data_IF_163978582245
#
_entry.id   IF_163978582245
#
_cell.length_a   1.000
_cell.length_b   1.000
_cell.length_c   1.000
_cell.angle_alpha   90.00
_cell.angle_beta   90.00
_cell.angle_gamma   90.00
#
_symmetry.space_group_name_H-M   'P 1'
#
loop_
_entity.id
_entity.type
_entity.pdbx_description
1 polymer ?
#
# COMPACT_ATOMS: atom_id res chain seq x y z
N UNK A 1 -17.38 -37.44 32.48
CA UNK A 1 -16.99 -37.15 30.81
C UNK A 1 -16.46 -35.78 31.03
N UNK A 2 -16.15 -35.64 29.62
CA UNK A 2 -15.70 -34.34 29.22
C UNK A 2 -14.25 -33.77 30.08
N UNK A 3 -13.18 -34.49 29.10
CA UNK A 3 -12.16 -33.11 29.41
C UNK A 3 -12.19 -31.95 29.05
N UNK A 4 -11.80 -30.64 29.90
CA UNK A 4 -11.83 -29.17 29.24
C UNK A 4 -10.20 -29.30 28.52
N UNK A 5 -10.31 -29.33 27.44
CA UNK A 5 -8.57 -29.18 26.37
C UNK A 5 -8.16 -27.60 26.60
N UNK A 6 -7.40 -27.29 27.63
CA UNK A 6 -7.30 -25.46 27.58
C UNK A 6 -6.56 -25.55 26.60
N UNK A 7 -6.44 -24.81 25.09
CA UNK A 7 -5.28 -24.31 24.29
C UNK A 7 -4.54 -23.83 25.03
N UNK A 8 -2.86 -23.87 24.64
CA UNK A 8 -1.53 -23.01 25.00
C UNK A 8 -1.84 -21.80 24.42
N UNK A 9 -2.10 -20.84 25.11
CA UNK A 9 -1.68 -19.52 24.89
C UNK A 9 -0.74 -19.43 24.51
N UNK A 10 -0.70 -18.72 23.23
CA UNK A 10 1.26 -18.69 22.79
C UNK A 10 1.58 -17.04 23.48
N UNK A 11 2.39 -17.46 24.21
CA UNK A 11 3.36 -16.52 24.92
C UNK A 11 3.79 -15.39 24.02
N UNK A 12 3.08 -14.50 23.35
CA UNK A 12 4.20 -13.53 22.96
C UNK A 12 5.79 -13.05 23.40
N UNK A 13 6.93 -13.45 22.86
CA UNK A 13 7.86 -13.08 23.36
C UNK A 13 7.98 -11.42 23.58
N UNK A 14 8.53 -11.50 25.15
CA UNK A 14 8.57 -10.00 25.26
C UNK A 14 10.24 -10.10 24.69
N UNK A 15 10.33 -9.57 23.47
CA UNK A 15 11.13 -8.73 22.99
C UNK A 15 11.27 -7.54 24.29
N UNK A 16 12.32 -7.30 24.53
CA UNK A 16 12.63 -6.19 25.50
C UNK A 16 12.58 -5.43 24.71
N UNK A 17 12.52 -3.82 25.92
CA UNK A 17 12.93 -2.63 25.40
C UNK A 17 14.51 -2.44 25.24
N UNK A 18 15.17 -2.91 24.74
CA UNK A 18 16.34 -2.81 24.52
C UNK A 18 16.23 -1.27 23.08
N UNK A 19 16.94 -0.41 23.76
CA UNK A 19 16.47 1.12 22.52
C UNK A 19 16.93 0.30 21.23
N UNK A 20 16.50 0.81 20.37
CA UNK A 20 16.06 0.41 18.76
C UNK A 20 17.64 1.28 18.23
N UNK A 21 18.85 1.08 18.33
CA UNK A 21 19.68 2.17 17.64
C UNK A 21 19.29 2.01 16.11
N UNK A 22 19.45 2.82 15.83
CA UNK A 22 18.52 2.76 14.57
C UNK A 22 20.31 2.57 13.65
N UNK A 23 19.82 1.32 12.52
CA UNK A 23 20.79 0.99 12.01
C UNK A 23 21.46 1.86 11.09
N UNK A 24 22.93 2.33 11.32
CA UNK A 24 23.97 3.18 10.76
C UNK A 24 23.77 3.32 9.40
N UNK A 25 23.50 2.14 8.74
CA UNK A 25 23.15 2.22 6.76
C UNK A 25 22.04 2.72 6.90
N UNK A 26 20.80 2.89 7.42
CA UNK A 26 19.23 3.12 7.02
C UNK A 26 19.74 4.59 7.72
N UNK A 27 20.33 5.11 8.40
CA UNK A 27 20.00 6.23 8.74
C UNK A 27 21.04 6.80 7.78
N UNK A 28 22.01 6.52 7.43
CA UNK A 28 23.20 7.13 6.23
C UNK A 28 22.16 7.14 4.83
N UNK A 29 21.16 6.16 4.73
CA UNK A 29 20.48 6.21 3.58
C UNK A 29 19.57 7.27 3.73
N UNK A 30 19.08 7.67 4.84
CA UNK A 30 18.16 8.70 4.32
C UNK A 30 19.50 10.43 4.83
N UNK A 31 20.15 10.56 5.13
CA UNK A 31 21.17 11.31 5.00
C UNK A 31 21.28 11.65 3.44
N UNK A 32 21.57 10.75 2.96
CA UNK A 32 22.20 10.78 1.37
C UNK A 32 20.52 11.09 0.82
N UNK A 33 19.39 10.68 1.37
CA UNK A 33 17.98 10.70 0.12
C UNK A 33 17.92 12.24 0.75
N UNK A 34 17.97 12.87 1.72
CA UNK A 34 17.36 13.84 2.45
C UNK A 34 18.39 15.11 1.42
N UNK A 35 19.70 14.38 1.18
CA UNK A 35 20.83 15.92 0.54
C UNK A 35 20.44 15.38 -0.84
N UNK A 36 20.05 14.70 -1.41
CA UNK A 36 19.40 14.85 -2.76
C UNK A 36 18.29 15.27 -3.01
N UNK A 37 16.91 15.39 -2.27
CA UNK A 37 15.88 15.88 -2.32
C UNK A 37 16.34 17.40 -1.88
N UNK A 38 16.93 18.03 -1.05
CA UNK A 38 17.77 19.22 -1.04
C UNK A 38 18.39 20.19 -2.47
N UNK A 39 18.87 18.64 -3.01
CA UNK A 39 19.24 19.33 -4.21
C UNK A 39 18.77 19.46 -5.57
N UNK A 40 17.70 18.00 -5.45
CA UNK A 40 16.45 18.29 -6.78
C UNK A 40 15.82 19.74 -6.39
N UNK A 41 15.25 19.84 -4.76
CA UNK A 41 14.53 21.03 -5.16
C UNK A 41 15.29 22.74 -5.13
N UNK A 42 16.55 22.75 -5.38
CA UNK A 42 17.18 23.77 -6.13
C UNK A 42 17.66 23.75 -7.51
N UNK A 43 16.86 22.82 -8.18
CA UNK A 43 17.27 22.55 -9.56
C UNK A 43 18.89 22.21 -9.77
N UNK A 44 19.26 21.43 -9.12
CA UNK A 44 20.72 20.85 -9.45
C UNK A 44 20.73 19.10 -8.67
N UNK A 45 21.85 18.60 -9.85
CA UNK A 45 22.47 17.20 -9.78
C UNK A 45 23.47 17.32 -8.70
N UNK A 46 23.26 16.21 -7.89
CA UNK A 46 24.24 15.74 -6.73
C UNK A 46 24.84 14.31 -7.38
N UNK A 47 25.53 14.59 -7.97
CA UNK A 47 26.12 13.40 -8.42
C UNK A 47 27.24 12.16 -7.83
N UNK A 48 27.57 13.22 -6.56
CA UNK A 48 28.19 12.36 -5.48
C UNK A 48 27.30 11.76 -4.32
N UNK A 49 26.35 12.45 -4.21
CA UNK A 49 25.45 11.51 -3.46
C UNK A 49 24.66 10.56 -4.13
N UNK A 50 24.05 10.92 -5.64
CA UNK A 50 23.83 9.45 -6.32
C UNK A 50 24.39 8.50 -6.07
N UNK A 51 25.60 8.39 -6.31
CA UNK A 51 27.11 7.01 -6.17
C UNK A 51 27.11 6.55 -5.19
N UNK A 52 27.10 7.54 -3.57
CA UNK A 52 27.09 7.33 -2.18
C UNK A 52 26.09 6.48 -2.40
N UNK A 53 24.93 6.91 -2.56
CA UNK A 53 23.07 6.15 -2.51
C UNK A 53 23.77 4.83 -3.03
N UNK A 54 24.33 4.65 -4.31
CA UNK A 54 24.27 3.16 -4.50
C UNK A 54 24.66 2.33 -3.93
N UNK A 55 25.49 2.58 -3.42
CA UNK A 55 27.16 2.20 -2.33
C UNK A 55 26.23 1.63 -0.74
N UNK A 56 25.45 2.53 -0.48
CA UNK A 56 24.91 2.27 0.74
C UNK A 56 23.62 1.63 0.25
N UNK A 57 22.77 1.69 -0.43
CA UNK A 57 21.41 0.79 -0.89
C UNK A 57 22.22 -0.84 -1.34
N UNK A 58 23.76 -0.80 -1.81
CA UNK A 58 24.21 -2.44 -1.79
C UNK A 58 25.03 -3.08 -0.67
N UNK A 59 25.48 -2.03 0.39
CA UNK A 59 26.18 -2.78 1.44
C UNK A 59 24.81 -3.08 2.46
N UNK A 60 23.26 -2.25 2.14
CA UNK A 60 22.46 -2.76 2.95
C UNK A 60 21.77 -4.10 2.18
N UNK A 61 21.94 -4.81 0.79
CA UNK A 61 21.66 -5.32 0.31
C UNK A 61 21.98 -6.82 0.47
N UNK A 62 23.37 -6.22 0.98
CA UNK A 62 24.43 -7.47 1.55
C UNK A 62 24.04 -7.76 2.99
N UNK A 63 24.03 -6.87 3.70
CA UNK A 63 23.07 -7.24 5.31
C UNK A 63 21.84 -7.94 5.10
N UNK A 64 21.55 -7.42 4.20
CA UNK A 64 19.93 -8.09 4.18
C UNK A 64 19.89 -9.73 3.48
N UNK A 65 20.49 -9.58 2.81
CA UNK A 65 20.72 -10.94 2.11
C UNK A 65 21.56 -11.93 2.90
N UNK A 66 22.28 -11.24 3.79
CA UNK A 66 22.76 -12.57 5.08
C UNK A 66 21.61 -12.60 5.61
N UNK A 67 20.84 -11.94 6.53
CA UNK A 67 19.82 -11.92 7.27
C UNK A 67 18.41 -12.72 6.59
N UNK A 68 18.01 -12.15 5.65
CA UNK A 68 17.35 -13.32 4.62
C UNK A 68 17.24 -14.65 4.64
N UNK A 69 18.32 -15.52 3.96
CA UNK A 69 18.79 -16.48 3.49
C UNK A 69 18.87 -17.32 4.79
N UNK A 70 18.29 -17.12 6.34
CA UNK A 70 18.72 -17.38 7.37
C UNK A 70 17.18 -18.02 7.46
N UNK A 71 16.24 -18.38 6.78
CA UNK A 71 14.59 -18.60 7.64
C UNK A 71 14.39 -19.70 5.46
N UNK A 72 14.35 -20.88 6.25
CA UNK A 72 13.99 -21.25 5.38
C UNK A 72 12.75 -21.38 3.98
N UNK A 73 13.05 -21.86 2.99
CA UNK A 73 12.21 -21.62 2.06
C UNK A 73 10.20 -21.75 2.19
N UNK A 74 10.39 -23.03 2.93
CA UNK A 74 8.81 -23.32 3.18
C UNK A 74 8.17 -21.87 4.45
N UNK A 75 9.11 -21.54 5.23
CA UNK A 75 8.84 -20.20 5.76
C UNK A 75 8.87 -18.81 4.96
N UNK A 76 9.40 -18.94 3.96
CA UNK A 76 9.25 -17.78 2.86
C UNK A 76 7.85 -18.24 2.23
N UNK A 77 7.58 -19.03 1.78
CA UNK A 77 6.31 -19.53 0.94
C UNK A 77 4.88 -19.23 2.25
N UNK A 78 5.42 -19.57 3.17
CA UNK A 78 3.93 -19.60 4.68
C UNK A 78 3.95 -17.93 4.89
N UNK A 79 5.47 -17.28 4.87
CA UNK A 79 5.28 -15.54 4.95
C UNK A 79 4.74 -15.28 3.64
N UNK A 80 4.65 -15.28 2.69
CA UNK A 80 4.33 -14.70 1.57
C UNK A 80 2.76 -15.48 0.82
N UNK A 81 2.28 -16.46 1.57
CA UNK A 81 0.75 -16.61 1.02
C UNK A 81 -0.24 -16.72 1.61
N UNK A 82 0.46 -16.82 3.50
CA UNK A 82 -0.62 -16.75 4.26
C UNK A 82 -0.87 -15.32 5.07
N UNK A 83 0.98 -14.48 5.46
CA UNK A 83 1.00 -13.31 6.07
C UNK A 83 1.20 -11.96 5.48
N UNK A 84 0.74 -12.19 4.05
CA UNK A 84 1.31 -10.97 2.90
C UNK A 84 -0.05 -10.74 2.33
N UNK A 85 -0.42 -10.14 1.69
CA UNK A 85 -2.12 -9.59 0.60
C UNK A 85 -1.48 -9.49 -0.38
N UNK A 86 -2.06 -10.09 -1.32
CA UNK A 86 -1.48 -10.23 -3.01
C UNK A 86 -1.54 -8.95 -3.31
N UNK A 87 -2.04 -7.73 -2.67
CA UNK A 87 -1.98 -6.40 -3.21
C UNK A 87 -0.69 -5.86 -2.41
N UNK A 88 -0.52 -6.45 -1.35
CA UNK A 88 1.34 -6.08 -1.02
C UNK A 88 2.45 -6.89 -1.45
N UNK A 89 2.19 -7.79 -2.26
CA UNK A 89 3.17 -8.57 -2.36
C UNK A 89 4.32 -8.06 -3.55
N UNK A 90 3.51 -6.64 -4.37
CA UNK A 90 4.30 -6.31 -5.00
C UNK A 90 5.10 -5.29 -4.14
N UNK A 91 4.78 -4.10 -3.12
CA UNK A 91 5.47 -3.47 -2.16
C UNK A 91 6.77 -4.28 -2.17
N UNK A 92 6.53 -5.37 -1.22
CA UNK A 92 7.55 -5.94 -0.66
C UNK A 92 8.31 -6.58 -2.14
N UNK A 93 7.84 -6.79 -2.73
CA UNK A 93 9.27 -7.13 -4.05
C UNK A 93 10.04 -6.29 -4.67
N UNK A 94 9.22 -4.76 -4.19
CA UNK A 94 10.12 -3.84 -4.45
C UNK A 94 10.93 -2.97 -3.61
N UNK A 95 10.63 -3.45 -2.37
CA UNK A 95 11.31 -3.17 -1.01
C UNK A 95 13.22 -3.75 -1.18
N UNK A 96 13.25 -4.71 -1.62
CA UNK A 96 14.86 -5.41 -1.71
C UNK A 96 14.77 -6.54 -2.91
N UNK A 97 16.00 -6.96 -3.63
CA UNK A 97 16.27 -7.97 -4.61
C UNK A 97 15.87 -9.22 -4.12
N UNK A 98 15.97 -9.43 -2.59
CA UNK A 98 15.69 -11.04 -2.23
C UNK A 98 14.61 -10.75 -2.62
N UNK A 99 13.54 -10.43 -1.97
CA UNK A 99 12.41 -10.28 -1.86
C UNK A 99 11.84 -10.47 -3.43
N UNK A 100 11.99 -9.86 -4.31
CA UNK A 100 11.81 -9.31 -5.57
C UNK A 100 12.34 -11.41 -6.49
N UNK A 101 13.48 -11.59 -6.20
CA UNK A 101 14.10 -13.26 -6.28
C UNK A 101 12.71 -14.29 -5.93
N UNK A 102 12.71 -14.09 -4.92
CA UNK A 102 11.38 -15.39 -4.52
C UNK A 102 10.26 -15.05 -4.62
N UNK A 103 9.84 -14.16 -5.03
CA UNK A 103 8.35 -13.86 -6.09
C UNK A 103 8.73 -14.50 -7.13
N UNK A 104 9.73 -14.61 -7.69
CA UNK A 104 9.92 -15.16 -9.06
C UNK A 104 10.08 -16.41 -8.86
N UNK A 105 10.72 -17.00 -8.10
CA UNK A 105 11.09 -18.62 -7.74
C UNK A 105 9.71 -19.35 -7.55
N UNK A 106 8.59 -18.71 -6.56
CA UNK A 106 7.56 -18.90 -6.33
C UNK A 106 6.70 -19.07 -7.44
N UNK A 107 7.21 -18.35 -8.81
CA UNK A 107 5.61 -17.98 -9.75
C UNK A 107 4.90 -16.95 -9.43
N UNK A 108 5.01 -16.67 -8.45
CA UNK A 108 4.02 -14.70 -8.08
C UNK A 108 4.35 -13.71 -9.24
N UNK A 109 3.39 -13.21 -9.64
CA UNK A 109 3.14 -12.20 -10.86
C UNK A 109 3.38 -10.55 -10.01
N UNK A 110 4.72 -10.28 -9.97
CA UNK A 110 4.87 -8.88 -9.71
C UNK A 110 4.66 -7.75 -10.25
N UNK A 111 3.55 -7.64 -10.61
CA UNK A 111 2.89 -6.89 -11.59
C UNK A 111 1.85 -5.61 -10.98
N UNK A 112 2.11 -4.41 -10.70
CA UNK A 112 0.79 -3.23 -10.46
C UNK A 112 -0.38 -3.74 -11.50
N UNK A 113 -1.79 -4.25 -10.58
CA UNK A 113 -2.64 -4.61 -11.42
C UNK A 113 -4.21 -3.36 -10.93
N UNK A 114 -3.08 -2.42 -9.91
CA UNK A 114 -4.23 -1.23 -9.37
C UNK A 114 -5.39 -1.01 -10.21
N UNK A 115 -6.05 -1.11 -10.61
CA UNK A 115 -7.52 -0.60 -11.29
C UNK A 115 -9.13 -0.57 -11.02
N UNK A 116 -9.70 -0.10 -11.16
CA UNK A 116 -11.45 0.20 -10.32
C UNK A 116 -11.53 -1.78 -10.91
N UNK A 117 -11.66 -1.74 -12.00
CA UNK A 117 -12.00 -3.04 -12.26
C UNK A 117 -11.34 -4.20 -11.41
N UNK A 118 -10.32 -4.55 -11.56
CA UNK A 118 -9.57 -5.60 -10.36
C UNK A 118 -9.91 -5.86 -8.99
N UNK A 119 -10.10 -4.39 -8.66
CA UNK A 119 -11.09 -3.70 -7.17
C UNK A 119 -12.61 -4.53 -7.16
N UNK A 120 -13.86 -4.12 -7.83
CA UNK A 120 -14.96 -5.15 -8.14
C UNK A 120 -14.56 -6.86 -8.29
N UNK A 121 -13.36 -7.13 -8.91
CA UNK A 121 -13.38 -8.56 -8.75
C UNK A 121 -12.40 -9.36 -7.51
N UNK A 122 -12.03 -8.55 -6.81
CA UNK A 122 -11.47 -8.55 -5.14
C UNK A 122 -12.61 -8.35 -4.57
N UNK A 123 -13.14 -7.38 -4.51
CA UNK A 123 -15.04 -7.86 -3.58
C UNK A 123 -15.48 -8.24 -3.96
N UNK A 124 -15.42 -9.02 -5.10
CA UNK A 124 -16.84 -9.84 -5.76
C UNK A 124 -16.23 -11.66 -5.11
N UNK A 125 -14.99 -11.71 -5.28
CA UNK A 125 -14.41 -12.71 -4.31
C UNK A 125 -14.40 -12.97 -2.69
N UNK A 126 -14.62 -11.69 -2.07
CA UNK A 126 -14.39 -11.57 -0.79
C UNK A 126 -13.11 -11.39 -0.34
N UNK A 127 -12.48 -11.28 -1.18
CA UNK A 127 -10.82 -10.73 -0.93
C UNK A 127 -10.34 -9.41 -0.58
N UNK A 128 -10.76 -8.97 0.17
CA UNK A 128 -11.57 -7.14 -0.14
C UNK A 128 -10.48 -6.23 1.51
N UNK A 129 -8.61 -6.83 1.03
CA UNK A 129 -7.88 -6.33 2.16
C UNK A 129 -7.99 -4.70 2.09
N UNK A 130 -8.00 -4.16 3.30
CA UNK A 130 -7.97 -2.83 3.38
C UNK A 130 -6.11 -2.45 3.39
N UNK A 131 -5.81 -1.58 3.29
CA UNK A 131 -4.03 -0.97 3.26
C UNK A 131 -4.31 0.29 4.41
N UNK A 132 -2.97 0.27 4.65
CA UNK A 132 -2.54 1.65 5.69
C UNK A 132 -2.50 3.31 4.86
N UNK A 133 -2.83 4.27 5.54
CA UNK A 133 -1.86 5.24 5.03
C UNK A 133 -0.69 4.91 4.69
N UNK A 134 0.72 4.67 5.04
CA UNK A 134 1.73 4.13 4.78
C UNK A 134 1.59 3.57 3.42
N UNK A 135 0.90 2.49 2.62
CA UNK A 135 0.97 2.03 2.41
C UNK A 135 0.44 3.17 0.66
N UNK A 136 -0.45 3.49 1.20
CA UNK A 136 -0.80 4.93 0.23
C UNK A 136 -0.08 6.57 -0.18
N UNK A 137 1.06 6.35 0.59
CA UNK A 137 2.21 7.24 0.43
C UNK A 137 3.13 6.23 0.03
N UNK A 138 3.35 5.17 0.24
CA UNK A 138 4.18 4.57 -1.07
C UNK A 138 4.08 4.31 -2.44
N UNK A 139 2.42 3.98 -2.44
CA UNK A 139 2.38 4.13 -3.75
C UNK A 139 2.68 5.44 -4.67
N UNK A 140 1.89 6.67 -3.78
CA UNK A 140 1.53 8.06 -4.15
C UNK A 140 3.48 8.53 -4.84
N UNK A 141 4.51 7.74 -4.02
CA UNK A 141 5.77 8.12 -3.78
C UNK A 141 6.37 7.51 -4.70
N UNK A 142 6.08 5.75 -5.20
CA UNK A 142 7.04 5.54 -5.69
C UNK A 142 6.39 5.12 -6.89
N UNK A 143 5.14 5.54 -7.41
CA UNK A 143 4.33 5.63 -9.18
C UNK A 143 3.97 6.93 -9.58
N UNK A 144 4.58 7.18 -11.11
CA UNK A 144 3.92 8.42 -11.93
C UNK A 144 2.21 8.22 -11.94
N UNK A 145 1.83 8.77 -11.80
CA UNK A 145 0.52 9.21 -11.19
C UNK A 145 0.40 9.98 -12.72
N UNK A 146 -1.04 9.80 -13.33
CA UNK A 146 -1.81 10.39 -13.94
C UNK A 146 -3.00 11.20 -13.88
N UNK A 147 -2.82 12.92 -14.06
CA UNK A 147 -4.34 13.35 -13.44
C UNK A 147 -5.56 12.97 -14.60
N UNK A 148 -6.90 12.15 -14.45
CA UNK A 148 -7.39 11.71 -14.84
C UNK A 148 -8.72 11.04 -13.74
N UNK A 149 -9.74 11.30 -13.78
CA UNK A 149 -11.12 10.81 -13.21
C UNK A 149 -11.91 10.32 -14.04
N UNK A 150 -11.93 10.26 -15.45
CA UNK A 150 -13.23 9.57 -16.37
C UNK A 150 -12.21 8.11 -17.07
N UNK A 151 -13.17 7.25 -17.17
CA UNK A 151 -13.06 6.36 -18.05
C UNK A 151 -12.78 6.23 -19.59
N UNK A 152 -11.41 6.73 -19.78
CA UNK A 152 -11.64 7.03 -21.72
C UNK A 152 -10.66 5.51 -21.34
N UNK A 153 -11.47 5.04 -22.56
CA UNK A 153 -10.23 3.82 -23.64
C UNK A 153 -9.40 3.71 -23.81
N UNK A 154 -8.60 4.58 -23.71
CA UNK A 154 -6.76 4.85 -23.89
C UNK A 154 -6.06 5.11 -22.51
N UNK A 155 -6.32 4.13 -21.36
CA UNK A 155 -5.78 4.10 -20.14
C UNK A 155 -4.33 3.18 -20.25
N UNK A 156 -3.07 4.11 -20.58
CA UNK A 156 -1.73 3.32 -20.97
C UNK A 156 -1.67 2.29 -19.02
N UNK A 157 -1.34 1.71 -19.90
CA UNK A 157 -0.70 -0.08 -19.38
C UNK A 157 0.00 0.25 -18.28
N UNK A 158 0.16 -0.05 -16.97
CA UNK A 158 0.35 0.19 -15.81
C UNK A 158 0.51 1.74 -15.02
N UNK A 159 0.38 2.54 -15.89
CA UNK A 159 0.04 3.99 -15.23
C UNK A 159 -1.16 4.13 -14.20
N UNK A 160 -1.00 4.85 -13.21
CA UNK A 160 -1.94 4.47 -12.29
C UNK A 160 -2.53 6.18 -11.84
N UNK A 161 -3.68 6.19 -12.03
CA UNK A 161 -4.69 7.59 -12.38
C UNK A 161 -5.27 7.60 -10.76
N UNK A 162 -5.21 9.52 -10.39
CA UNK A 162 -5.80 9.81 -9.04
C UNK A 162 -6.96 9.31 -8.32
N UNK A 163 -7.83 8.98 -9.67
CA UNK A 163 -9.23 8.59 -9.73
C UNK A 163 -9.32 7.09 -8.94
N UNK A 164 -8.57 6.67 -9.36
CA UNK A 164 -8.92 4.63 -8.97
C UNK A 164 -7.95 4.50 -7.42
N UNK A 165 -7.74 5.47 -6.78
CA UNK A 165 -6.48 5.76 -5.87
C UNK A 165 -7.95 6.72 -4.61
N UNK A 166 -7.91 7.30 -4.77
CA UNK A 166 -9.39 7.92 -4.24
C UNK A 166 -10.78 7.08 -4.16
N UNK A 167 -11.36 6.65 -5.37
CA UNK A 167 -12.25 5.12 -5.53
C UNK A 167 -11.88 4.35 -4.48
N UNK A 168 -10.52 3.83 -4.59
CA UNK A 168 -10.14 2.37 -3.76
C UNK A 168 -10.29 3.43 -2.23
N UNK A 169 -9.69 4.33 -1.51
CA UNK A 169 -9.76 4.75 -0.25
C UNK A 169 -11.63 4.89 0.38
N UNK A 170 -11.82 5.31 -0.57
CA UNK A 170 -13.98 5.28 -0.05
C UNK A 170 -13.93 4.06 -0.28
N UNK A 171 -13.61 3.22 -1.16
CA UNK A 171 -14.04 1.73 -0.95
C UNK A 171 -14.22 1.06 -0.13
N UNK A 172 -12.78 1.11 0.91
CA UNK A 172 -12.08 0.67 2.13
C UNK A 172 -12.57 1.16 3.63
N UNK A 173 -13.25 2.33 3.04
CA UNK A 173 -14.67 3.25 4.54
C UNK A 173 -12.98 4.18 4.97
N UNK A 174 -11.80 4.00 4.17
CA UNK A 174 -11.14 5.22 5.43
C UNK A 174 -11.13 6.84 4.98
N UNK A 175 -11.53 7.48 6.15
CA UNK A 175 -11.94 8.62 5.97
C UNK A 175 -10.50 9.41 6.05
N UNK A 176 -9.52 9.25 6.58
CA UNK A 176 -8.38 10.05 7.19
C UNK A 176 -7.32 9.70 6.06
N UNK A 177 -7.59 8.37 4.92
CA UNK A 177 -6.45 8.17 3.73
C UNK A 177 -7.50 9.20 2.58
N UNK A 178 -9.06 9.33 2.67
CA UNK A 178 -9.22 10.54 1.48
C UNK A 178 -8.86 11.83 1.83
N UNK A 179 -9.38 11.95 3.17
CA UNK A 179 -8.51 13.42 3.76
C UNK A 179 -6.83 13.88 3.31
N UNK A 180 -6.22 12.68 3.28
CA UNK A 180 -5.17 12.74 2.90
C UNK A 180 -4.38 13.25 1.22
N UNK A 181 -5.63 12.47 0.81
CA UNK A 181 -5.37 12.39 -0.98
C UNK A 181 -5.94 13.69 -1.22
N UNK A 182 -7.07 14.06 -0.47
CA UNK A 182 -7.46 15.50 -0.95
C UNK A 182 -7.00 16.91 -0.63
N UNK A 183 -6.59 17.02 0.39
CA UNK A 183 -5.69 17.62 1.66
C UNK A 183 -4.17 18.16 1.60
N UNK A 184 -3.37 17.27 1.61
CA UNK A 184 -2.47 16.84 1.41
C UNK A 184 -1.80 16.70 -0.54
N UNK A 185 -2.59 15.81 -0.77
CA UNK A 185 -1.77 15.67 -2.35
C UNK A 185 -2.54 16.28 -3.24
N UNK A 186 -4.00 17.14 -3.11
CA UNK A 186 -5.17 17.92 -3.34
C UNK A 186 -5.52 17.14 -5.14
N UNK A 187 -5.88 16.28 -4.20
CA UNK A 187 -7.00 15.20 -5.83
C UNK A 187 -7.99 15.48 -5.25
N UNK A 188 -8.89 15.66 -6.52
CA UNK A 188 -10.42 15.81 -6.23
C UNK A 188 -11.18 14.62 -6.03
N UNK A 189 -12.17 14.13 -5.30
CA UNK A 189 -13.39 13.19 -5.17
C UNK A 189 -14.37 13.74 -6.30
N UNK A 190 -14.50 12.23 -6.85
CA UNK A 190 -15.56 12.16 -8.13
C UNK A 190 -17.01 11.59 -7.97
N UNK A 191 -17.79 11.95 -8.43
CA UNK A 191 -19.09 11.30 -8.05
C UNK A 191 -19.42 9.84 -8.11
N UNK A 192 -18.38 9.25 -8.74
CA UNK A 192 -18.55 7.73 -8.96
C UNK A 192 -17.80 7.35 -7.08
N UNK A 193 -17.28 8.34 -6.64
CA UNK A 193 -16.54 7.98 -5.09
C UNK A 193 -17.54 7.65 -3.82
N UNK A 194 -18.63 8.18 -4.24
CA UNK A 194 -20.06 8.30 -3.20
C UNK A 194 -20.38 6.58 -3.45
N UNK A 195 -20.63 6.31 -4.56
CA UNK A 195 -21.08 4.90 -5.37
C UNK A 195 -19.82 3.71 -4.89
N UNK A 196 -19.02 4.08 -4.58
CA UNK A 196 -17.41 3.52 -3.98
C UNK A 196 -17.97 3.10 -2.79
N UNK A 197 -18.01 4.21 -1.75
CA UNK A 197 -17.94 4.00 -0.29
C UNK A 197 -19.48 3.44 -0.03
N UNK A 198 -20.44 3.61 -0.71
CA UNK A 198 -21.69 2.44 -1.01
C UNK A 198 -21.14 0.66 -1.45
N UNK A 199 -20.94 1.09 -2.19
CA UNK A 199 -20.34 -0.22 -2.11
C UNK A 199 -18.91 -1.00 -1.45
N UNK A 200 -18.71 -0.10 -0.69
CA UNK A 200 -17.64 -0.45 0.63
C UNK A 200 -18.31 -0.53 2.02
N UNK A 201 -19.51 -0.18 1.77
CA UNK A 201 -20.62 -0.24 3.31
C UNK A 201 -19.80 0.53 4.24
N UNK A 202 -19.60 2.09 4.20
CA UNK A 202 -18.64 3.15 4.64
C UNK A 202 -19.87 3.98 5.12
N UNK A 203 -20.36 3.82 5.90
CA UNK A 203 -21.18 5.04 6.45
C UNK A 203 -20.39 6.55 7.07
N UNK A 204 -19.11 6.14 7.52
CA UNK A 204 -18.64 7.19 7.97
C UNK A 204 -18.00 7.55 6.58
N UNK A 205 -17.45 6.71 5.69
CA UNK A 205 -17.02 8.06 3.99
C UNK A 205 -18.50 8.89 3.58
N UNK A 206 -19.53 8.26 3.38
CA UNK A 206 -20.63 8.67 2.90
C UNK A 206 -21.19 9.85 3.79
N UNK A 207 -20.71 9.68 5.40
CA UNK A 207 -21.05 11.42 6.34
C UNK A 207 -20.09 12.29 5.75
N UNK A 208 -19.11 11.85 5.21
CA UNK A 208 -17.50 12.86 5.65
C UNK A 208 -18.04 13.26 3.74
N UNK A 209 -18.42 12.79 2.78
CA UNK A 209 -18.73 12.92 1.60
C UNK A 209 -19.66 14.25 1.91
N UNK A 210 -20.62 14.08 2.28
CA UNK A 210 -22.31 14.80 2.52
C UNK A 210 -21.66 16.27 3.32
N UNK A 211 -20.89 16.30 4.25
CA UNK A 211 -20.23 17.10 4.56
C UNK A 211 -19.16 17.59 4.18
N UNK A 212 -18.97 17.68 2.80
CA UNK A 212 -18.24 18.48 2.13
C UNK A 212 -19.35 18.87 0.35
N UNK A 213 -20.83 18.98 0.63
CA UNK A 213 -21.49 19.11 -0.10
C UNK A 213 -21.18 18.13 -1.22
N UNK A 214 -20.83 16.70 -1.30
CA UNK A 214 -21.19 15.76 -2.41
C UNK A 214 -22.45 15.31 -2.43
N UNK A 215 -22.65 15.01 -3.69
CA UNK A 215 -24.23 14.42 -4.13
C UNK A 215 -24.25 12.83 -4.17
N UNK A 216 -24.70 12.45 -3.06
CA UNK A 216 -25.06 10.57 -2.92
C UNK A 216 -26.08 10.12 -3.91
N UNK A 217 -25.81 10.47 -5.27
CA UNK A 217 -26.79 9.48 -6.08
C UNK A 217 -27.60 8.29 -5.93
N UNK A 218 -28.76 8.04 -6.26
CA UNK A 218 -29.56 6.38 -5.26
C UNK A 218 -28.71 5.70 -5.68
N UNK A 219 -27.42 4.97 -6.69
CA UNK A 219 -27.33 3.45 -6.58
C UNK A 219 -26.27 3.93 -5.36
N UNK A 220 -25.87 4.79 -5.10
CA UNK A 220 -25.16 4.69 -3.28
C UNK A 220 -25.88 4.46 -2.85
N UNK A 221 -27.14 4.75 -2.37
CA UNK A 221 -28.15 4.44 -0.87
C UNK A 221 -28.54 2.95 -1.18
N UNK A 222 -28.75 2.25 -2.48
CA UNK A 222 -28.81 1.03 -2.79
C UNK A 222 -27.83 -0.04 -2.68
N UNK A 223 -26.35 -0.13 -2.83
CA UNK A 223 -25.84 -0.46 -2.39
C UNK A 223 -25.32 -0.18 -0.81
N UNK A 224 -25.37 0.57 0.02
CA UNK A 224 -25.16 0.72 1.15
C UNK A 224 -26.48 0.07 1.89
N UNK A 225 -27.83 0.08 1.51
CA UNK A 225 -28.53 -0.80 1.88
C UNK A 225 -28.38 -2.09 1.89
N UNK A 226 -28.00 -2.70 0.70
CA UNK A 226 -27.56 -4.08 0.47
C UNK A 226 -26.41 -4.81 1.30
N UNK A 227 -25.80 -3.62 1.87
CA UNK A 227 -24.40 -4.05 3.02
C UNK A 227 -25.28 -3.98 4.44
N UNK A 228 -26.36 -3.09 4.55
CA UNK A 228 -26.73 -3.32 5.85
C UNK A 228 -26.47 -1.99 6.65
N UNK A 229 -26.08 -1.01 5.48
CA UNK A 229 -25.78 0.31 5.81
C UNK A 229 -26.71 1.43 5.61
#
# INVERSE_FOLDING_TARGET
MARATAEPSAKRAKVGEADEEEDPLVRRKEEVVRLLERARAKGKGNARAKKELLTVCADLQAKNGKLLRRLPPELWQKILDENLHQNDELALAMTCRFFREKHKDLGKKVETNLNTRRLLDLWSSGKTASHTLGWFRWVCDTFEFRPGLEWSWERVKGAVYEGDLVNYAAFQGSVEILRWLTEEKGWELNEDTGLWAGKGGSVEVLKYLRGRGYYLGTGTCSWAASRGC
#
